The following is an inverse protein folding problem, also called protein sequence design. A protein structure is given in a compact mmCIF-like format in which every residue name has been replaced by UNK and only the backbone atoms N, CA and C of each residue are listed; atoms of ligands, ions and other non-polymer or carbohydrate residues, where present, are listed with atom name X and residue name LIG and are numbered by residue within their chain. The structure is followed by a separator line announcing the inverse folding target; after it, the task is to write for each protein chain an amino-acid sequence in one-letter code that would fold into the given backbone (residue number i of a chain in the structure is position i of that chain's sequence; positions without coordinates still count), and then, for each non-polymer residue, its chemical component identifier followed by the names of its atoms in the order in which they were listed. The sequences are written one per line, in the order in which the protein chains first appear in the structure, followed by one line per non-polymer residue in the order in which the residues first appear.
data_IF_531811481575
#
_entry.id   IF_531811481575
#
_cell.length_a   1.000
_cell.length_b   1.000
_cell.length_c   1.000
_cell.angle_alpha   90.00
_cell.angle_beta   90.00
_cell.angle_gamma   90.00
#
_symmetry.space_group_name_H-M   'P 1'
#
loop_
_entity.id
_entity.type
_entity.pdbx_description
1 polymer ?
#
# COMPACT_ATOMS: atom_id res chain seq x y z
N UNK A 1 -4.97 -12.67 -0.38
CA UNK A 1 -3.77 -12.05 -0.65
C UNK A 1 -4.39 -10.84 0.48
N UNK A 2 -3.22 -9.98 0.92
CA UNK A 2 -3.35 -8.93 1.91
C UNK A 2 -2.96 -7.61 1.11
N UNK A 3 -3.32 -6.44 1.58
CA UNK A 3 -2.88 -5.16 0.86
C UNK A 3 -2.17 -4.72 2.03
N UNK A 4 -0.49 -4.62 1.77
CA UNK A 4 0.33 -4.19 2.23
C UNK A 4 0.84 -2.97 3.17
N UNK A 5 -0.17 -2.22 2.49
CA UNK A 5 -0.55 -0.44 3.24
C UNK A 5 -1.22 -0.28 4.26
N UNK A 6 -2.49 -1.13 3.60
CA UNK A 6 -3.22 -1.45 4.51
C UNK A 6 -2.87 -2.26 5.76
N UNK A 7 -2.31 -3.45 5.87
CA UNK A 7 -1.93 -3.93 6.58
C UNK A 7 -1.08 -3.19 7.85
N UNK A 8 -0.07 -2.46 7.51
CA UNK A 8 0.29 -1.67 8.06
C UNK A 8 -0.17 -0.49 8.81
N UNK A 9 -0.97 0.48 8.01
CA UNK A 9 -1.74 1.53 8.87
C UNK A 9 -3.11 1.36 8.90
N UNK A 10 -3.65 0.46 8.24
CA UNK A 10 -5.50 0.42 8.25
C UNK A 10 -6.16 1.31 7.72
N UNK A 11 -7.02 0.99 7.13
CA UNK A 11 -8.08 2.11 6.38
C UNK A 11 -9.37 1.92 7.39
N UNK A 12 -9.57 1.89 8.75
CA UNK A 12 -10.63 2.00 9.69
C UNK A 12 -11.51 1.01 8.98
N UNK A 13 -12.74 1.76 8.84
CA UNK A 13 -13.83 1.28 8.22
C UNK A 13 -14.00 1.62 6.76
N UNK A 14 -12.88 2.29 6.58
CA UNK A 14 -12.93 2.61 4.76
C UNK A 14 -12.74 1.44 3.93
N UNK A 15 -13.46 1.63 2.84
CA UNK A 15 -13.31 0.20 1.95
C UNK A 15 -12.43 1.07 0.79
N UNK A 16 -11.41 -0.23 0.33
CA UNK A 16 -10.13 0.16 -0.35
C UNK A 16 -10.62 0.96 -1.55
N UNK A 17 -11.85 0.98 -2.33
CA UNK A 17 -12.33 1.69 -3.05
C UNK A 17 -12.18 3.35 -2.93
N UNK A 18 -12.87 3.29 -1.84
CA UNK A 18 -13.41 4.83 -0.87
C UNK A 18 -11.29 5.82 -1.10
N UNK A 19 -10.41 4.81 -0.29
CA UNK A 19 -9.10 5.28 -0.11
C UNK A 19 -8.65 5.73 -1.63
N UNK A 20 -8.81 4.26 -2.02
CA UNK A 20 -7.62 5.02 -3.82
C UNK A 20 -8.07 6.28 -4.59
N UNK A 21 -9.46 6.20 -4.36
CA UNK A 21 -10.46 7.26 -5.65
C UNK A 21 -9.93 8.76 -5.11
N UNK A 22 -10.07 9.01 -3.61
CA UNK A 22 -10.24 10.25 -2.95
C UNK A 22 -8.70 11.09 -2.98
N UNK A 23 -7.96 9.67 -2.68
CA UNK A 23 -6.73 9.55 -1.75
C UNK A 23 -5.84 9.78 -2.25
N UNK A 24 -5.78 9.47 -3.97
CA UNK A 24 -4.76 9.53 -4.70
C UNK A 24 -3.96 8.15 -4.41
N UNK A 25 -4.57 7.30 -4.16
CA UNK A 25 -3.59 5.88 -3.61
C UNK A 25 -4.36 4.74 -4.57
N UNK A 26 -3.52 4.96 -6.02
CA UNK A 26 -4.06 4.09 -7.40
C UNK A 26 -2.88 2.95 -7.60
N UNK A 27 -1.84 3.30 -6.58
CA UNK A 27 -0.65 2.17 -6.59
C UNK A 27 -0.87 1.16 -5.83
N UNK A 28 -0.93 -0.14 -5.69
CA UNK A 28 -1.12 -1.05 -4.33
C UNK A 28 0.13 -2.37 -4.64
N UNK A 29 0.58 -2.53 -3.45
CA UNK A 29 1.15 -3.63 -3.15
C UNK A 29 0.21 -4.75 -2.48
N UNK A 30 -0.03 -6.25 -3.00
CA UNK A 30 -0.55 -7.05 -2.65
C UNK A 30 0.12 -8.17 -2.51
N UNK A 31 0.12 -9.11 -1.32
CA UNK A 31 1.15 -10.30 -0.91
C UNK A 31 0.09 -11.51 -0.72
N UNK A 32 0.40 -12.60 -1.06
CA UNK A 32 -0.05 -13.91 -0.37
C UNK A 32 -0.24 -13.90 1.29
N UNK A 33 -1.23 -14.70 1.69
CA UNK A 33 -1.23 -14.86 2.96
C UNK A 33 0.13 -15.59 3.96
N UNK A 34 1.30 -16.14 2.83
CA UNK A 34 1.91 -16.45 3.34
C UNK A 34 3.33 -15.88 3.35
N UNK A 35 2.90 -14.43 3.42
CA UNK A 35 4.15 -13.16 3.25
C UNK A 35 3.33 -11.88 4.07
N UNK A 36 4.03 -11.86 5.18
CA UNK A 36 3.30 -10.42 6.33
C UNK A 36 4.05 -9.17 5.74
N UNK A 37 3.46 -8.39 5.72
CA UNK A 37 3.93 -7.10 5.27
C UNK A 37 4.44 -6.26 6.41
N UNK A 38 5.88 -5.74 6.60
CA UNK A 38 6.49 -5.55 7.96
C UNK A 38 6.72 -4.29 7.93
N UNK A 39 6.93 -3.47 6.42
CA UNK A 39 6.29 -2.34 6.31
C UNK A 39 5.81 -1.57 5.04
N UNK A 40 4.77 -0.51 4.96
CA UNK A 40 4.92 0.10 3.86
C UNK A 40 4.65 1.42 3.65
N UNK A 41 5.37 2.33 2.44
CA UNK A 41 5.23 3.58 2.43
C UNK A 41 5.27 3.99 1.12
N UNK A 42 5.01 5.30 0.87
CA UNK A 42 5.15 5.87 -0.37
C UNK A 42 6.34 6.88 0.02
N UNK A 43 7.13 6.54 -1.21
CA UNK A 43 8.28 8.04 -1.08
C UNK A 43 8.28 8.76 -3.01
N UNK A 44 8.29 10.08 -3.10
CA UNK A 44 8.47 10.98 -4.23
C UNK A 44 9.38 11.11 -4.95
N UNK A 45 9.14 11.09 -6.13
CA UNK A 45 10.97 10.98 -6.67
C UNK A 45 10.33 12.15 -7.80
N UNK A 46 11.44 12.69 -8.22
CA UNK A 46 11.52 13.71 -9.60
C UNK A 46 11.38 13.13 -10.81
N UNK A 47 11.54 11.83 -10.63
CA UNK A 47 11.48 11.09 -12.31
C UNK A 47 10.07 10.86 -12.58
N UNK A 48 8.80 10.41 -11.92
CA UNK A 48 7.66 10.21 -12.33
C UNK A 48 6.53 11.27 -11.43
N UNK A 49 5.66 11.27 -12.02
CA UNK A 49 4.78 11.55 -11.58
C UNK A 49 3.81 10.71 -10.61
N UNK A 50 4.07 9.64 -10.14
CA UNK A 50 3.85 8.98 -9.17
C UNK A 50 4.77 8.51 -8.39
N UNK A 51 3.99 8.44 -7.02
CA UNK A 51 4.46 8.34 -5.97
C UNK A 51 5.56 6.84 -6.04
N UNK A 52 6.60 6.57 -5.81
CA UNK A 52 6.90 4.93 -5.03
C UNK A 52 6.52 4.33 -4.41
N UNK A 53 5.76 3.36 -4.37
CA UNK A 53 4.96 2.49 -3.47
C UNK A 53 6.62 1.20 -2.87
N UNK A 54 6.83 1.17 -1.55
CA UNK A 54 7.93 0.18 -0.83
C UNK A 54 7.21 -0.72 -0.28
N UNK A 55 7.65 -1.64 0.01
CA UNK A 55 6.84 -2.50 0.86
C UNK A 55 7.93 -3.84 0.76
N UNK A 56 7.87 -4.05 2.80
CA UNK A 56 9.02 -4.81 3.29
C UNK A 56 8.24 -6.36 3.55
N UNK A 57 8.46 -7.25 3.29
CA UNK A 57 7.64 -8.82 2.99
C UNK A 57 8.73 -9.81 3.63
N UNK A 58 8.40 -10.29 5.01
CA UNK A 58 8.23 -10.99 5.61
C UNK A 58 7.24 -12.93 5.60
N UNK A 59 8.62 -13.63 5.51
CA UNK A 59 7.54 -15.35 5.84
C UNK A 59 7.31 -15.60 7.20
#
# INVERSE_FOLDING_TARGET
MVDAFRYGHGYGEIGVKDTSWKSKRFDHVFASLSLRPSRCYYESVDCSDHALIIAGLET
#
